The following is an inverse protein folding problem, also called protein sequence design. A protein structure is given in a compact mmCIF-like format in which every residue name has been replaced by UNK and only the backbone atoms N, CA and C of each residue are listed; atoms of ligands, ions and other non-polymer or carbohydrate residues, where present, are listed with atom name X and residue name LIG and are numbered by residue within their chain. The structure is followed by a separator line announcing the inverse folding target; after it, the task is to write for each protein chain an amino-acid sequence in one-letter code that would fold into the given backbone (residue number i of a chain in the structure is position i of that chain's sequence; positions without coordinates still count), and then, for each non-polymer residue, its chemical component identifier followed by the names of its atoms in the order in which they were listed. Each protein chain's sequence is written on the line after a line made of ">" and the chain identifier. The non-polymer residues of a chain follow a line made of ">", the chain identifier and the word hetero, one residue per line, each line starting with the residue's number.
data_IF_228242350948
#
_entry.id   IF_228242350948
#
_cell.length_a   1.000
_cell.length_b   1.000
_cell.length_c   1.000
_cell.angle_alpha   90.00
_cell.angle_beta   90.00
_cell.angle_gamma   90.00
#
_symmetry.space_group_name_H-M   'P 1'
#
loop_
_entity.id
_entity.type
_entity.pdbx_description
1 polymer ?
#
# COMPACT_ATOMS: atom_id res chain seq x y z
N UNK A 1 -26.97 -12.22 1.59
CA UNK A 1 -26.90 -12.38 3.36
C UNK A 1 -26.44 -13.72 3.39
N UNK A 2 -26.76 -14.76 2.49
CA UNK A 2 -26.40 -15.92 2.38
C UNK A 2 -24.42 -16.27 1.83
N UNK A 3 -24.41 -15.80 0.91
CA UNK A 3 -23.13 -15.55 0.33
C UNK A 3 -22.05 -15.48 1.84
N UNK A 4 -22.12 -14.62 2.84
CA UNK A 4 -21.18 -14.39 3.73
C UNK A 4 -21.02 -15.13 4.82
N UNK A 5 -22.05 -16.18 4.92
CA UNK A 5 -22.04 -17.33 6.19
C UNK A 5 -21.34 -18.54 5.23
N UNK A 6 -20.77 -19.04 4.37
CA UNK A 6 -19.94 -19.81 3.22
C UNK A 6 -18.88 -19.34 3.44
N UNK A 7 -18.49 -18.10 3.59
CA UNK A 7 -16.86 -17.89 3.22
C UNK A 7 -16.35 -17.51 4.99
N UNK A 8 -17.05 -17.82 6.12
CA UNK A 8 -16.94 -17.59 7.19
C UNK A 8 -15.79 -18.66 7.58
N UNK A 9 -15.41 -19.94 7.21
CA UNK A 9 -14.63 -20.97 7.46
C UNK A 9 -13.04 -20.64 6.64
N UNK A 10 -13.29 -20.11 5.52
CA UNK A 10 -12.68 -20.03 4.84
C UNK A 10 -11.91 -18.29 4.71
N UNK A 11 -12.33 -17.49 6.09
CA UNK A 11 -11.75 -16.22 5.76
C UNK A 11 -10.40 -15.16 6.33
N UNK A 12 -9.87 -16.35 7.12
CA UNK A 12 -8.17 -15.94 7.65
C UNK A 12 -7.30 -16.27 6.61
N UNK A 13 -7.50 -16.86 5.54
CA UNK A 13 -7.08 -16.72 4.40
C UNK A 13 -7.14 -16.40 3.25
N UNK A 14 -7.90 -15.01 2.95
CA UNK A 14 -8.77 -14.67 2.19
C UNK A 14 -8.89 -13.31 1.81
N UNK A 15 -8.52 -12.34 2.96
CA UNK A 15 -8.84 -10.90 3.28
C UNK A 15 -7.90 -10.22 1.83
N UNK A 16 -7.04 -10.25 1.09
CA UNK A 16 -6.07 -9.52 1.05
C UNK A 16 -6.11 -9.96 -0.80
N UNK A 17 -7.06 -11.33 -0.90
CA UNK A 17 -7.71 -11.93 -2.33
C UNK A 17 -9.23 -11.33 -2.55
N UNK A 18 -9.68 -11.06 -1.38
CA UNK A 18 -11.38 -10.90 -1.72
C UNK A 18 -11.43 -10.11 -2.87
N UNK A 19 -10.45 -8.96 -2.76
CA UNK A 19 -10.19 -7.67 -4.05
C UNK A 19 -10.05 -8.09 -5.60
N UNK A 20 -9.49 -8.84 -5.85
CA UNK A 20 -8.70 -9.16 -7.14
C UNK A 20 -9.89 -10.03 -8.00
N UNK A 21 -10.08 -11.16 -7.54
CA UNK A 21 -11.55 -11.74 -9.00
C UNK A 21 -12.71 -10.68 -8.56
N UNK A 22 -13.19 -9.98 -7.66
CA UNK A 22 -14.46 -9.13 -8.02
C UNK A 22 -14.20 -7.81 -8.95
N UNK A 23 -12.66 -7.56 -8.71
CA UNK A 23 -11.94 -6.29 -9.52
C UNK A 23 -12.06 -6.90 -10.83
N UNK A 24 -11.54 -7.78 -11.41
CA UNK A 24 -11.25 -8.29 -12.51
C UNK A 24 -12.41 -8.51 -13.62
N UNK A 25 -13.51 -9.22 -12.98
CA UNK A 25 -14.95 -9.53 -13.00
C UNK A 25 -15.63 -8.20 -13.72
N UNK A 26 -15.46 -6.47 -12.56
CA UNK A 26 -15.44 -5.61 -13.08
C UNK A 26 -14.82 -4.96 -14.08
N UNK A 27 -13.98 -5.43 -14.51
CA UNK A 27 -13.25 -4.55 -15.53
C UNK A 27 -13.46 -5.66 -17.02
N UNK A 28 -14.16 -6.74 -16.75
CA UNK A 28 -14.19 -7.09 -18.03
C UNK A 28 -15.74 -7.08 -18.05
N UNK A 29 -16.54 -6.55 -17.24
CA UNK A 29 -17.66 -5.67 -17.58
C UNK A 29 -17.61 -4.61 -17.64
N UNK A 30 -16.12 -3.87 -17.94
CA UNK A 30 -16.27 -2.54 -18.82
C UNK A 30 -16.28 -1.55 -17.67
N UNK A 31 -16.25 -1.83 -16.26
CA UNK A 31 -16.72 -0.43 -15.09
C UNK A 31 -15.47 -0.18 -14.50
N UNK A 32 -15.57 1.05 -14.40
CA UNK A 32 -14.48 2.08 -14.08
C UNK A 32 -14.33 1.46 -12.36
N UNK A 33 -13.13 1.53 -11.75
CA UNK A 33 -12.39 0.73 -10.24
C UNK A 33 -12.29 1.61 -9.25
N UNK A 34 -13.15 1.94 -8.36
CA UNK A 34 -12.62 3.21 -6.95
C UNK A 34 -11.79 1.58 -6.68
N UNK A 35 -10.19 1.98 -6.42
CA UNK A 35 -9.64 1.13 -5.84
C UNK A 35 -9.68 1.52 -4.61
N UNK A 36 -9.95 0.53 -3.61
CA UNK A 36 -9.64 0.48 -2.08
C UNK A 36 -8.30 -0.64 -1.35
N UNK A 37 -8.58 -1.95 -2.30
CA UNK A 37 -7.74 -2.66 -2.19
C UNK A 37 -6.42 -2.43 -2.30
N UNK A 38 -5.61 -2.22 -2.37
CA UNK A 38 -4.01 -2.17 -2.70
C UNK A 38 -3.68 -3.32 -3.08
N UNK A 39 -3.57 -4.04 -2.15
CA UNK A 39 -3.09 -5.67 -2.61
C UNK A 39 -3.73 -6.11 -3.83
N UNK A 40 -4.39 -6.09 -4.12
CA UNK A 40 -5.00 -6.26 -5.86
C UNK A 40 -3.71 -6.59 -6.71
N UNK A 41 -3.46 -4.84 -6.82
CA UNK A 41 -2.12 -3.93 -7.32
C UNK A 41 -0.93 -4.42 -7.08
N UNK A 42 -0.76 -4.75 -5.44
CA UNK A 42 0.40 -5.51 -5.02
C UNK A 42 0.91 -6.96 -5.42
N UNK A 43 0.01 -7.67 -5.26
CA UNK A 43 -0.09 -9.03 -5.88
C UNK A 43 -0.75 -9.60 -7.46
N UNK A 44 -0.94 -8.43 -8.09
CA UNK A 44 -1.26 -9.03 -9.47
C UNK A 44 -1.59 -7.94 -10.56
N UNK A 45 -0.88 -7.06 -10.28
CA UNK A 45 -0.93 -5.39 -10.97
C UNK A 45 -0.71 -5.44 -12.30
N UNK A 46 0.24 -6.05 -12.83
CA UNK A 46 0.61 -6.68 -14.20
C UNK A 46 -0.65 -6.79 -15.14
N UNK A 47 -1.11 -7.90 -14.34
CA UNK A 47 -2.62 -8.60 -15.11
C UNK A 47 -3.60 -7.44 -15.11
N UNK A 48 -4.05 -6.76 -13.52
CA UNK A 48 -5.19 -5.61 -13.33
C UNK A 48 -4.64 -4.89 -14.40
N UNK A 49 -3.88 -3.80 -14.66
CA UNK A 49 -3.40 -3.34 -15.31
C UNK A 49 -3.82 -3.18 -17.21
N UNK A 50 -3.16 -4.20 -17.61
CA UNK A 50 -3.31 -4.62 -18.80
C UNK A 50 -4.54 -4.92 -19.13
N UNK A 51 -5.30 -5.78 -17.99
CA UNK A 51 -6.82 -5.69 -18.43
C UNK A 51 -7.86 -4.49 -18.79
N UNK A 52 -7.40 -3.71 -17.27
CA UNK A 52 -7.89 -2.44 -16.97
C UNK A 52 -7.81 -1.54 -18.75
N UNK A 53 -6.28 -1.61 -19.65
CA UNK A 53 -5.90 -0.93 -20.59
C UNK A 53 -7.09 -1.71 -21.61
N UNK A 54 -6.81 -2.77 -21.75
CA UNK A 54 -7.59 -3.85 -22.74
C UNK A 54 -9.60 -3.41 -22.87
N UNK A 55 -10.21 -3.61 -21.62
CA UNK A 55 -11.00 -2.84 -21.30
C UNK A 55 -11.47 -1.49 -21.63
N UNK A 56 -10.45 -0.59 -21.45
CA UNK A 56 -10.99 0.94 -21.71
C UNK A 56 -11.35 1.12 -20.19
N UNK A 57 -11.46 0.86 -19.12
CA UNK A 57 -11.74 1.41 -17.66
C UNK A 57 -10.40 1.88 -17.06
N UNK A 58 -10.84 2.70 -16.13
CA UNK A 58 -9.84 3.51 -15.34
C UNK A 58 -10.14 2.72 -14.07
N UNK A 59 -8.59 2.86 -13.58
CA UNK A 59 -8.73 1.93 -12.25
C UNK A 59 -8.24 3.82 -11.37
N UNK A 60 -9.24 4.22 -10.35
CA UNK A 60 -9.03 5.14 -9.85
C UNK A 60 -8.73 5.03 -7.92
N UNK A 61 -7.68 5.82 -7.90
CA UNK A 61 -6.82 5.62 -6.03
C UNK A 61 -8.23 5.46 -5.37
N UNK A 62 -8.49 5.54 -4.42
CA UNK A 62 -9.03 4.81 -3.09
C UNK A 62 -8.20 5.39 -1.88
N UNK A 63 -6.76 4.61 -1.82
CA UNK A 63 -5.86 5.22 -1.13
C UNK A 63 -5.37 6.51 -0.91
N UNK A 64 -4.94 6.86 0.18
CA UNK A 64 -4.96 7.97 0.12
C UNK A 64 -3.69 8.98 -0.36
N UNK A 65 -2.25 8.18 0.06
CA UNK A 65 -1.58 8.90 -0.98
C UNK A 65 -1.39 8.45 -2.10
N UNK A 66 -2.17 7.61 -2.92
CA UNK A 66 -2.67 7.42 -3.98
C UNK A 66 -3.23 8.53 -4.97
N UNK A 67 -4.16 8.57 -4.13
CA UNK A 67 -5.30 9.60 -4.53
C UNK A 67 -4.67 11.36 -4.74
N UNK A 68 -3.64 11.44 -3.70
CA UNK A 68 -3.18 12.22 -3.61
C UNK A 68 -1.74 12.79 -4.96
N UNK A 69 -1.18 11.70 -4.91
CA UNK A 69 -0.48 11.16 -6.73
C UNK A 69 -1.15 11.58 -7.50
N UNK A 70 -2.63 11.08 -7.89
CA UNK A 70 -3.37 11.10 -8.63
C UNK A 70 -4.09 12.52 -9.13
N UNK A 71 -3.91 13.34 -8.39
CA UNK A 71 -4.30 14.37 -8.27
C UNK A 71 -3.39 15.48 -8.84
N UNK A 72 -1.88 15.22 -8.23
CA UNK A 72 -0.94 16.03 -8.75
C UNK A 72 -0.51 15.72 -9.98
N UNK A 73 -0.91 14.40 -10.50
CA UNK A 73 -0.76 14.00 -11.43
C UNK A 73 -1.22 15.02 -12.93
N UNK A 74 -2.78 15.22 -12.69
CA UNK A 74 -3.14 16.17 -12.95
C UNK A 74 -2.63 17.44 -13.85
N UNK A 75 -2.48 17.77 -13.27
CA UNK A 75 -1.47 19.37 -13.39
C UNK A 75 0.09 18.90 -14.42
N UNK A 76 0.11 17.55 -14.52
CA UNK A 76 1.24 17.48 -15.47
C UNK A 76 0.50 18.11 -16.74
N UNK A 77 -0.77 18.05 -17.26
CA UNK A 77 -1.34 18.12 -18.57
C UNK A 77 -1.02 17.11 -19.65
N UNK A 78 -0.20 16.02 -19.37
CA UNK A 78 -0.03 15.19 -19.86
C UNK A 78 1.48 15.35 -20.10
N UNK A 79 2.11 15.70 -19.46
CA UNK A 79 3.92 15.85 -19.57
C UNK A 79 4.57 14.04 -18.64
N UNK A 80 5.30 14.12 -18.83
CA UNK A 80 5.81 12.70 -18.02
C UNK A 80 5.84 13.80 -16.25
N UNK A 81 5.89 12.65 -15.58
CA UNK A 81 6.74 12.81 -14.06
C UNK A 81 7.67 12.34 -14.21
N UNK A 82 8.72 12.90 -13.47
CA UNK A 82 10.23 12.42 -12.96
C UNK A 82 10.29 11.49 -11.93
N UNK A 83 9.47 12.13 -11.32
CA UNK A 83 9.23 11.17 -9.50
C UNK A 83 8.21 11.21 -8.44
N UNK A 84 7.71 10.24 -7.77
CA UNK A 84 7.32 10.23 -6.84
C UNK A 84 7.66 10.36 -5.78
N UNK A 85 7.30 11.43 -4.52
CA UNK A 85 7.61 11.59 -3.29
C UNK A 85 6.46 11.20 -2.48
N UNK A 86 6.31 9.93 -1.98
CA UNK A 86 5.65 9.28 -1.43
C UNK A 86 5.56 8.91 0.03
N UNK A 87 4.91 9.97 0.50
CA UNK A 87 4.66 10.50 2.11
C UNK A 87 4.20 9.26 3.13
N UNK A 88 4.92 9.04 4.41
CA UNK A 88 4.87 7.83 5.41
C UNK A 88 4.69 9.19 6.66
N UNK A 89 3.69 8.08 7.96
CA UNK A 89 3.83 9.18 8.67
C UNK A 89 4.89 8.17 9.58
N UNK A 90 5.43 7.16 9.38
CA UNK A 90 6.85 6.67 9.66
C UNK A 90 6.17 5.81 11.03
N UNK A 91 4.82 5.77 11.31
CA UNK A 91 4.47 4.57 12.34
C UNK A 91 4.61 5.27 13.29
N UNK A 92 4.46 4.28 14.69
CA UNK A 92 4.62 4.76 16.21
C UNK A 92 6.25 4.68 16.21
N UNK A 93 6.65 3.76 15.89
CA UNK A 93 8.43 3.37 16.04
C UNK A 93 9.43 4.54 14.87
N UNK A 94 8.61 5.54 14.73
CA UNK A 94 10.01 6.14 14.16
C UNK A 94 11.02 6.56 14.95
N UNK A 95 12.16 6.66 14.63
CA UNK A 95 13.10 7.29 14.94
C UNK A 95 14.20 6.44 16.21
N UNK A 96 13.43 5.03 16.16
CA UNK A 96 13.70 4.18 16.98
C UNK A 96 15.05 2.93 15.86
N UNK A 97 15.73 2.21 16.33
CA UNK A 97 17.02 1.36 16.45
C UNK A 97 16.22 0.53 16.06
N UNK A 98 16.47 -0.83 15.25
CA UNK A 98 16.17 -2.29 15.26
C UNK A 98 16.17 -2.75 16.56
N UNK A 99 17.39 -2.59 17.08
CA UNK A 99 17.57 -3.58 18.31
C UNK A 99 16.63 -2.88 19.63
N UNK A 100 16.25 -1.93 19.65
CA UNK A 100 14.86 -0.96 20.80
C UNK A 100 14.02 -2.01 20.32
N UNK A 101 13.88 -2.34 18.82
CA UNK A 101 12.34 -2.55 18.44
C UNK A 101 12.05 -4.17 18.63
N UNK A 102 13.21 -4.80 18.85
CA UNK A 102 12.97 -6.25 19.18
C UNK A 102 12.09 -6.65 20.44
N UNK A 103 11.71 -6.37 21.41
CA UNK A 103 11.08 -6.44 22.49
C UNK A 103 9.73 -5.29 22.19
N UNK A 104 9.32 -5.00 21.38
CA UNK A 104 7.85 -3.99 20.92
C UNK A 104 6.71 -4.95 21.32
N UNK A 105 6.00 -4.47 22.16
CA UNK A 105 4.43 -5.48 22.09
C UNK A 105 3.08 -5.00 20.95
N UNK A 106 2.40 -5.94 21.14
CA UNK A 106 1.40 -5.88 19.91
C UNK A 106 0.84 -4.23 20.35
N UNK A 107 0.41 -4.17 21.83
CA UNK A 107 -0.28 -2.58 22.07
C UNK A 107 0.61 -1.66 21.79
N UNK A 108 2.45 -1.54 21.93
CA UNK A 108 2.85 -0.67 21.24
C UNK A 108 3.18 -0.96 19.91
N UNK A 109 2.81 -1.56 19.05
CA UNK A 109 2.20 -1.99 17.35
C UNK A 109 1.60 -1.05 17.40
N UNK A 110 0.29 -1.29 17.70
CA UNK A 110 -1.20 -0.98 17.54
C UNK A 110 -1.28 0.52 18.06
N UNK A 111 -0.67 1.37 18.57
CA UNK A 111 -0.08 2.84 18.94
C UNK A 111 0.08 3.42 17.42
N UNK A 112 -0.97 3.71 16.47
CA UNK A 112 -0.45 4.43 15.55
C UNK A 112 -0.96 6.10 15.89
N UNK A 113 0.06 7.10 15.41
CA UNK A 113 0.32 8.56 16.19
C UNK A 113 -1.33 9.16 15.51
N UNK A 114 -1.70 9.54 14.30
CA UNK A 114 -2.16 9.95 13.42
C UNK A 114 -4.07 9.22 13.05
N UNK A 115 -4.03 7.79 12.42
CA UNK A 115 -4.87 7.41 12.15
C UNK A 115 -5.52 5.69 12.88
N UNK A 116 -6.41 6.17 13.25
CA UNK A 116 -7.68 4.80 13.92
C UNK A 116 -7.88 4.04 12.42
N UNK A 117 -6.85 3.12 12.80
CA UNK A 117 -7.17 1.49 11.99
C UNK A 117 -7.39 1.00 12.37
N UNK A 118 -7.63 -0.72 11.30
CA UNK A 118 -7.55 -2.23 11.47
C UNK A 118 -6.38 -2.43 11.94
N UNK A 119 -5.87 -3.77 12.62
CA UNK A 119 -4.93 -4.32 13.67
C UNK A 119 -4.32 -4.80 12.42
N UNK A 120 -4.45 -5.58 11.09
CA UNK A 120 -3.23 -5.66 10.45
C UNK A 120 -2.47 -4.00 9.86
N UNK A 121 -3.41 -3.10 9.17
CA UNK A 121 -2.69 -2.32 8.40
C UNK A 121 -2.15 -0.82 9.57
N UNK A 122 -2.33 -1.45 10.79
CA UNK A 122 -1.82 -0.32 11.63
C UNK A 122 -0.48 -1.22 11.64
N UNK A 123 -0.15 -2.61 12.01
CA UNK A 123 1.05 -3.08 12.42
C UNK A 123 2.08 -2.95 10.73
N UNK A 124 1.36 -2.73 9.60
CA UNK A 124 2.18 -2.59 8.45
C UNK A 124 2.40 -1.09 8.50
N UNK A 125 2.32 -0.51 8.88
CA UNK A 125 2.37 1.00 9.38
C UNK A 125 3.82 1.13 10.51
N UNK A 126 3.57 0.28 11.37
CA UNK A 126 4.47 0.53 12.57
C UNK A 126 5.85 -0.36 11.57
N UNK A 127 5.65 -1.61 10.91
CA UNK A 127 7.10 -1.90 10.15
C UNK A 127 7.37 -1.29 9.05
N UNK A 128 6.55 -0.54 8.57
CA UNK A 128 6.53 0.66 6.96
C UNK A 128 6.16 -0.39 6.27
N UNK A 129 6.15 -1.53 6.26
CA UNK A 129 5.56 -2.53 5.29
C UNK A 129 4.39 -2.22 4.45
N UNK A 130 3.28 -1.41 5.04
CA UNK A 130 2.39 -0.45 4.40
C UNK A 130 2.69 0.58 3.41
N UNK A 131 3.92 1.12 3.33
CA UNK A 131 4.68 1.86 2.27
C UNK A 131 5.31 1.34 1.53
N UNK A 132 5.40 -0.08 1.71
CA UNK A 132 6.53 -0.99 0.63
C UNK A 132 5.15 -1.41 -0.25
N UNK A 133 4.12 -1.73 0.43
CA UNK A 133 3.23 -2.04 -0.28
C UNK A 133 2.15 -1.11 -1.27
N UNK A 134 2.15 0.39 -0.88
CA UNK A 134 2.21 1.57 -1.68
C UNK A 134 2.84 1.94 -2.83
N UNK A 135 4.41 1.34 -2.16
CA UNK A 135 5.14 2.02 -3.41
C UNK A 135 4.78 1.20 -4.68
N UNK A 136 4.91 -0.56 -4.36
CA UNK A 136 4.31 -1.25 -5.13
C UNK A 136 3.38 -0.55 -6.42
N UNK A 137 1.94 -0.40 -5.53
CA UNK A 137 1.22 0.01 -5.98
C UNK A 137 1.12 0.93 -6.95
N UNK A 138 1.93 2.25 -6.29
CA UNK A 138 2.47 3.35 -7.19
C UNK A 138 2.84 3.49 -8.62
N UNK A 139 3.92 1.85 -8.35
CA UNK A 139 5.06 1.63 -9.48
C UNK A 139 3.47 0.94 -10.88
N UNK A 140 2.62 0.12 -10.36
CA UNK A 140 1.78 -0.39 -11.73
C UNK A 140 0.54 0.86 -11.51
N UNK A 141 0.18 1.71 -11.19
CA UNK A 141 -0.63 3.02 -10.97
C UNK A 141 -0.40 3.84 -11.92
N UNK A 142 1.33 4.19 -12.04
CA UNK A 142 1.81 5.57 -12.06
C UNK A 142 2.36 4.94 -14.00
N UNK A 143 2.80 3.62 -13.65
CA UNK A 143 3.69 3.21 -14.88
C UNK A 143 5.04 3.79 -14.41
N UNK A 144 5.56 3.70 -13.53
CA UNK A 144 6.97 4.25 -13.25
C UNK A 144 7.69 3.11 -12.70
N UNK A 145 8.95 3.54 -12.64
CA UNK A 145 10.38 2.35 -11.69
C UNK A 145 10.40 2.29 -10.62
N UNK A 146 10.38 1.54 -9.69
CA UNK A 146 10.66 1.43 -8.29
C UNK A 146 11.59 2.75 -7.99
N UNK A 147 12.32 2.47 -8.77
CA UNK A 147 13.60 3.66 -7.85
C UNK A 147 13.55 5.22 -8.23
N UNK A 148 12.38 5.72 -9.45
CA UNK A 148 11.36 6.99 -9.48
C UNK A 148 10.65 6.76 -8.30
N UNK A 149 10.55 6.29 -7.19
CA UNK A 149 9.10 6.31 -6.23
C UNK A 149 10.20 6.70 -5.20
N UNK A 150 10.30 8.19 -4.41
CA UNK A 150 11.17 7.89 -3.05
C UNK A 150 10.29 7.80 -2.29
N UNK A 151 10.50 7.70 -0.74
CA UNK A 151 9.66 7.63 0.40
C UNK A 151 10.19 8.62 1.15
N UNK A 152 9.55 9.25 1.87
CA UNK A 152 9.60 10.52 2.65
C UNK A 152 8.68 10.42 4.19
N UNK A 153 9.35 10.51 4.89
CA UNK A 153 8.88 10.35 6.38
C UNK A 153 7.86 11.74 6.40
N UNK A 154 7.09 12.01 6.77
CA UNK A 154 5.84 13.51 7.25
C UNK A 154 5.22 13.11 8.55
N UNK A 155 5.79 13.38 9.87
CA UNK A 155 5.00 12.88 10.83
C UNK A 155 3.19 13.49 10.90
N UNK A 156 3.49 14.60 10.13
CA UNK A 156 2.10 15.46 10.82
C UNK A 156 0.81 14.82 9.78
N UNK A 157 1.54 13.62 8.52
CA UNK A 157 0.13 13.25 7.63
C UNK A 157 -0.83 13.83 6.82
N UNK A 158 -0.27 15.49 6.97
CA UNK A 158 -0.84 16.72 5.77
C UNK A 158 -0.84 16.76 4.78
N UNK A 159 0.88 16.40 4.07
CA UNK A 159 1.24 15.87 2.46
C UNK A 159 0.68 14.50 2.49
N UNK A 160 -0.02 14.57 1.62
CA UNK A 160 -0.19 13.11 1.52
C UNK A 160 0.36 12.24 0.54
N UNK A 161 1.42 13.13 -0.57
CA UNK A 161 2.04 13.06 -1.12
C UNK A 161 1.86 13.61 -2.16
N UNK A 162 3.44 13.85 -3.01
CA UNK A 162 4.02 14.97 -4.06
C UNK A 162 4.43 14.16 -5.45
N UNK A 163 4.25 14.91 -6.52
CA UNK A 163 5.26 14.61 -7.68
C UNK A 163 5.92 15.64 -8.33
N UNK A 164 7.13 15.00 -8.22
CA UNK A 164 8.38 15.65 -9.09
C UNK A 164 8.25 15.98 -10.43
N UNK A 165 8.31 16.67 -11.47
CA UNK A 165 8.20 17.57 -12.61
C UNK A 165 9.88 17.52 -13.07
N UNK A 166 9.67 17.58 -14.62
CA UNK A 166 11.29 17.19 -15.56
C UNK A 166 12.16 18.29 -15.00
N UNK A 167 11.05 19.87 -15.02
CA UNK A 167 11.75 21.62 -14.44
C UNK A 167 11.84 21.36 -13.32
N UNK A 168 11.79 20.01 -12.02
CA UNK A 168 12.25 20.69 -10.85
C UNK A 168 11.29 21.03 -9.82
N UNK A 169 10.03 21.21 -10.23
CA UNK A 169 8.69 22.07 -9.85
C UNK A 169 8.06 20.83 -9.18
N UNK A 170 7.68 20.78 -7.63
CA UNK A 170 7.18 19.84 -6.93
C UNK A 170 5.41 20.32 -6.52
N UNK A 171 4.96 19.32 -6.97
CA UNK A 171 3.13 19.52 -6.13
C UNK A 171 2.92 18.66 -5.42
N UNK A 172 2.23 19.32 -4.19
CA UNK A 172 2.27 18.27 -3.21
C UNK A 172 0.23 18.13 -3.18
N UNK A 173 -0.05 17.47 -2.61
CA UNK A 173 -1.52 17.38 -2.24
C UNK A 173 -1.93 17.28 -0.80
N UNK A 174 -2.48 18.37 -0.43
CA UNK A 174 -2.53 19.04 1.16
C UNK A 174 -4.29 18.11 1.47
N UNK A 175 -4.40 18.19 3.14
CA UNK A 175 -5.22 17.82 3.56
C UNK A 175 -5.34 17.08 4.97
N UNK A 176 -6.54 17.66 5.88
CA UNK A 176 -6.28 16.67 7.42
C UNK A 176 -6.79 14.76 6.99
N UNK A 177 -5.59 14.10 7.30
CA UNK A 177 -6.20 12.83 7.36
C UNK A 177 -7.44 12.46 7.23
N UNK A 178 -8.27 12.37 6.30
CA UNK A 178 -9.67 11.67 6.65
C UNK A 178 -9.91 11.01 4.89
N UNK A 179 -10.31 9.72 5.41
CA UNK A 179 -10.76 8.44 3.88
C UNK A 179 -11.98 9.17 3.02
N UNK A 180 -12.54 9.95 3.74
CA UNK A 180 -13.65 10.30 2.99
C UNK A 180 -13.71 11.30 1.65
N UNK A 181 -12.16 11.89 1.67
CA UNK A 181 -11.74 13.03 0.60
C UNK A 181 -11.53 11.96 -0.43
N UNK A 182 -10.25 11.12 -0.59
CA UNK A 182 -9.93 10.75 -1.50
C UNK A 182 -11.17 9.36 -1.46
N UNK A 183 -12.12 8.59 -1.20
CA UNK A 183 -13.34 7.86 -1.67
C UNK A 183 -14.10 8.85 -2.37
N UNK A 184 -14.72 9.86 -1.53
CA UNK A 184 -15.59 10.79 -2.95
C UNK A 184 -15.02 11.11 -4.07
N UNK A 185 -13.74 11.33 -4.23
CA UNK A 185 -13.29 11.74 -5.52
C UNK A 185 -12.97 10.86 -6.47
N UNK A 186 -12.98 9.68 -5.66
CA UNK A 186 -13.06 8.23 -6.72
C UNK A 186 -14.34 7.51 -7.28
N UNK A 187 -15.23 8.33 -6.54
CA UNK A 187 -16.68 8.29 -7.09
C UNK A 187 -17.01 9.16 -7.61
N UNK A 188 -16.32 10.78 -7.91
CA UNK A 188 -17.30 11.32 -8.38
C UNK A 188 -16.64 11.99 -9.46
N UNK A 189 -15.36 11.21 -9.56
CA UNK A 189 -14.49 11.68 -11.29
C UNK A 189 -14.65 12.25 -12.03
N UNK A 190 -14.62 13.02 -12.71
CA UNK A 190 -13.66 14.20 -12.64
C UNK A 190 -14.48 15.35 -11.84
N UNK A 191 -15.27 15.15 -11.38
CA UNK A 191 -16.07 16.21 -10.49
C UNK A 191 -15.78 16.55 -9.28
N UNK A 192 -15.12 17.68 -8.43
CA UNK A 192 -15.03 18.25 -7.22
C UNK A 192 -16.15 18.32 -6.93
N UNK A 193 -17.18 18.13 -5.97
CA UNK A 193 -18.19 18.21 -5.38
C UNK A 193 -17.63 18.67 -3.73
N UNK A 194 -18.89 19.12 -3.03
CA UNK A 194 -18.61 19.47 -1.28
C UNK A 194 -18.70 18.12 -0.55
N UNK A 195 -17.30 17.89 0.27
CA UNK A 195 -17.50 16.72 1.14
C UNK A 195 -17.58 17.48 2.87
N UNK A 196 -18.56 16.83 3.73
CA UNK A 196 -18.60 17.13 4.79
C UNK A 196 -17.32 16.47 5.78
N UNK A 197 -16.17 17.72 5.42
CA UNK A 197 -14.63 17.28 5.82
C UNK A 197 -14.37 18.37 6.63
N UNK A 198 -13.86 18.52 8.18
CA UNK A 198 -13.30 19.32 8.35
C UNK A 198 -12.26 20.36 7.45
N UNK A 199 -12.59 22.23 7.60
CA UNK A 199 -11.38 22.77 6.66
C UNK A 199 -10.04 22.63 7.11
N UNK A 200 -8.90 22.70 6.60
CA UNK A 200 -7.58 22.36 6.78
C UNK A 200 -7.35 24.27 7.21
N UNK A 201 -6.54 24.93 7.78
CA UNK A 201 -6.21 26.00 8.14
C UNK A 201 -4.30 25.67 7.96
N UNK A 202 -4.32 26.06 6.75
CA UNK A 202 -2.70 26.38 6.74
C UNK A 202 -1.46 27.17 7.98
N UNK A 203 -2.61 28.25 8.38
CA UNK A 203 -1.80 29.24 9.88
C UNK A 203 -2.23 27.76 10.96
N UNK A 204 -2.59 27.38 11.42
CA UNK A 204 -3.06 26.81 12.40
C UNK A 204 -1.77 25.31 12.46
N UNK A 205 -1.87 24.85 11.10
CA UNK A 205 -0.92 23.52 10.78
C UNK A 205 1.26 24.22 10.88
N UNK A 206 1.04 25.03 10.65
CA UNK A 206 1.83 26.24 11.03
C UNK A 206 3.40 25.58 10.78
N UNK A 207 3.48 24.70 10.68
CA UNK A 207 5.07 23.79 10.18
C UNK A 207 4.51 22.02 9.96
N UNK A 208 5.28 21.81 8.34
CA UNK A 208 5.89 20.92 8.18
C UNK A 208 7.14 20.06 8.25
N UNK A 209 7.35 19.53 8.38
CA UNK A 209 9.02 18.69 8.60
C UNK A 209 8.65 17.16 7.59
N UNK A 210 9.86 16.40 6.98
CA UNK A 210 10.24 15.23 6.62
C UNK A 210 10.94 15.21 6.69
N UNK A 211 11.37 13.77 6.42
CA UNK A 211 12.77 13.02 6.88
C UNK A 211 12.90 11.90 6.21
N UNK A 212 14.24 11.37 5.97
CA UNK A 212 14.68 10.22 5.05
C UNK A 212 13.83 9.42 6.18
N UNK A 213 13.50 8.32 5.29
CA UNK A 213 13.04 7.06 6.47
C UNK A 213 14.48 5.89 6.43
N UNK A 214 14.86 5.77 7.50
CA UNK A 214 15.74 4.29 8.34
C UNK A 214 15.47 3.32 7.59
N UNK A 215 16.04 2.71 6.44
CA UNK A 215 16.36 1.56 5.38
C UNK A 215 16.81 0.15 6.56
N UNK A 216 17.40 0.92 7.56
CA UNK A 216 18.25 0.17 8.47
C UNK A 216 16.88 -0.57 9.21
N UNK A 217 16.58 0.46 10.00
CA UNK A 217 15.48 0.09 11.03
C UNK A 217 14.55 -0.64 10.72
N UNK A 218 13.78 -0.20 9.66
CA UNK A 218 12.65 -0.80 8.70
C UNK A 218 13.04 -1.67 7.78
N UNK A 219 13.72 -2.95 7.58
CA UNK A 219 13.92 -3.43 5.98
C UNK A 219 12.98 -3.82 5.70
N UNK A 220 11.65 -3.92 5.87
CA UNK A 220 10.70 -4.20 5.48
C UNK A 220 10.36 -3.44 3.75
N UNK A 221 11.02 -2.23 4.33
CA UNK A 221 11.31 -1.13 3.27
C UNK A 221 12.22 -1.37 1.58
N UNK A 222 13.14 -2.46 1.78
CA UNK A 222 14.02 -2.61 0.95
C UNK A 222 13.50 -4.02 0.44
N UNK A 223 12.97 -4.95 1.25
CA UNK A 223 11.57 -6.28 0.81
C UNK A 223 11.14 -5.63 0.24
N UNK A 224 10.61 -4.42 0.18
CA UNK A 224 9.41 -4.02 -0.62
C UNK A 224 9.57 -3.53 -2.51
N UNK A 225 10.70 -3.16 -2.11
CA UNK A 225 11.46 -2.30 -3.21
C UNK A 225 12.44 -3.62 -4.17
N UNK A 226 12.68 -4.50 -3.65
CA UNK A 226 13.20 -5.81 -4.11
C UNK A 226 12.11 -6.50 -4.88
N UNK A 227 11.17 -6.66 -4.21
CA UNK A 227 9.55 -7.52 -4.73
C UNK A 227 9.46 -6.83 -5.92
N UNK A 228 9.35 -5.41 -5.66
CA UNK A 228 8.89 -3.88 -6.90
C UNK A 228 10.10 -4.36 -8.17
N UNK A 229 11.12 -4.42 -8.05
CA UNK A 229 12.37 -4.53 -8.75
C UNK A 229 11.92 -5.41 -9.78
N UNK A 230 11.77 -7.17 -9.22
CA UNK A 230 12.11 -8.42 -10.08
C UNK A 230 10.33 -8.04 -10.56
N UNK A 231 9.38 -8.19 -10.16
CA UNK A 231 7.87 -8.09 -10.48
C UNK A 231 7.48 -9.61 -10.54
N UNK A 232 7.04 -10.08 -11.66
CA UNK A 232 6.10 -11.54 -11.33
C UNK A 232 5.80 -11.63 -10.11
N UNK A 233 5.91 -12.39 -9.70
CA UNK A 233 5.21 -13.02 -8.37
C UNK A 233 5.53 -12.34 -7.01
N UNK A 234 6.45 -11.84 -7.19
CA UNK A 234 7.34 -11.42 -5.93
C UNK A 234 6.30 -10.22 -4.96
N UNK A 235 5.83 -9.47 -5.30
CA UNK A 235 4.20 -8.74 -4.93
C UNK A 235 3.64 -9.58 -3.70
N UNK A 236 3.04 -10.60 -4.50
CA UNK A 236 2.33 -11.50 -4.49
C UNK A 236 2.77 -12.43 -3.01
N UNK A 237 3.83 -12.81 -2.83
CA UNK A 237 4.85 -13.92 -2.17
C UNK A 237 4.94 -12.48 -1.01
N UNK A 238 5.49 -11.51 -0.90
CA UNK A 238 5.45 -10.71 0.10
C UNK A 238 4.50 -10.27 0.68
N UNK A 239 3.33 -10.18 0.01
CA UNK A 239 2.02 -9.60 0.62
C UNK A 239 1.84 -10.55 1.46
N UNK A 240 1.64 -11.88 1.08
CA UNK A 240 1.30 -13.36 1.48
C UNK A 240 1.92 -13.58 2.97
N UNK A 241 3.14 -13.92 2.64
CA UNK A 241 4.44 -14.00 3.77
C UNK A 241 4.06 -12.73 4.53
N UNK A 242 3.80 -11.18 4.73
CA UNK A 242 3.58 -10.52 5.75
C UNK A 242 2.21 -10.33 6.38
N UNK A 243 1.66 -10.85 5.35
CA UNK A 243 0.10 -11.01 6.40
C UNK A 243 0.30 -12.32 7.19
N UNK A 244 0.74 -13.24 7.07
CA UNK A 244 0.76 -14.29 7.91
C UNK A 244 1.88 -13.88 9.01
N UNK A 245 3.03 -13.74 8.67
CA UNK A 245 3.73 -12.96 9.40
C UNK A 245 2.77 -12.00 10.63
N UNK A 246 2.26 -10.91 10.10
CA UNK A 246 1.53 -10.03 10.64
C UNK A 246 0.66 -10.69 11.80
N UNK A 247 -0.09 -11.82 11.41
CA UNK A 247 -1.04 -12.68 11.63
C UNK A 247 -0.56 -13.70 13.27
N UNK A 248 0.54 -13.98 13.39
CA UNK A 248 1.96 -14.61 13.91
C UNK A 248 1.70 -13.84 15.12
N UNK A 249 2.93 -12.61 14.64
CA UNK A 249 3.08 -11.52 15.67
C UNK A 249 1.47 -11.15 16.69
N UNK A 250 0.40 -10.95 15.84
CA UNK A 250 -0.86 -10.50 16.83
C UNK A 250 -1.51 -11.32 17.53
N UNK A 251 -0.95 -12.85 17.23
CA UNK A 251 -1.01 -14.08 18.29
C UNK A 251 -0.05 -14.41 18.75
N UNK A 252 1.16 -12.98 19.13
CA UNK A 252 1.93 -14.01 20.38
C UNK A 252 2.80 -14.63 19.93
N UNK A 253 2.96 -14.93 18.76
CA UNK A 253 3.85 -16.00 18.27
C UNK A 253 5.15 -16.02 17.93
N UNK A 254 5.58 -14.80 17.61
CA UNK A 254 6.93 -14.01 17.14
C UNK A 254 6.53 -12.98 17.10
N UNK A 255 8.27 -12.24 17.33
CA UNK A 255 8.38 -10.94 17.64
C UNK A 255 8.69 -9.88 16.75
N UNK A 256 8.19 -8.79 16.73
CA UNK A 256 8.00 -7.39 16.18
C UNK A 256 8.91 -7.71 15.14
N UNK A 257 10.19 -7.76 15.17
CA UNK A 257 11.30 -8.01 14.02
C UNK A 257 11.53 -9.19 13.52
N UNK A 258 11.11 -10.37 13.97
CA UNK A 258 10.78 -11.48 13.02
C UNK A 258 9.83 -11.77 12.09
N UNK A 259 8.69 -10.57 12.33
CA UNK A 259 7.80 -10.08 10.62
C UNK A 259 8.61 -10.24 9.52
N UNK A 260 9.62 -9.01 9.71
CA UNK A 260 10.77 -8.96 8.36
C UNK A 260 11.26 -9.62 8.27
N UNK A 261 12.39 -10.74 9.11
CA UNK A 261 12.52 -11.64 8.67
C UNK A 261 11.80 -13.04 7.98
N UNK A 262 10.60 -13.09 8.53
CA UNK A 262 9.37 -14.08 7.37
C UNK A 262 9.66 -13.92 6.49
N UNK A 263 9.30 -12.12 6.23
CA UNK A 263 9.13 -11.82 4.70
C UNK A 263 10.39 -11.98 3.85
N UNK A 264 11.72 -11.57 4.23
CA UNK A 264 12.69 -11.80 3.67
C UNK A 264 13.18 -13.41 3.25
N UNK A 265 12.54 -15.02 4.40
CA UNK A 265 12.59 -15.79 4.08
C UNK A 265 11.79 -16.15 3.21
N UNK A 266 10.55 -16.32 3.16
CA UNK A 266 9.71 -16.54 1.95
C UNK A 266 9.81 -15.69 0.78
N UNK A 267 10.83 -14.68 0.29
CA UNK A 267 11.17 -14.10 -0.93
C UNK A 267 12.85 -14.87 -1.44
N UNK A 268 13.07 -15.53 -0.46
CA UNK A 268 14.38 -16.12 -0.90
C UNK A 268 14.25 -17.85 -1.22
N UNK A 269 12.74 -18.53 -0.63
CA UNK A 269 12.87 -19.79 -0.74
C UNK A 269 11.89 -20.02 -1.75
N UNK A 270 10.72 -19.12 -1.64
CA UNK A 270 10.00 -19.88 -3.02
C UNK A 270 10.74 -19.50 -4.15
N UNK A 271 10.42 -20.22 -4.74
CA UNK A 271 11.03 -19.98 -6.16
C UNK A 271 10.34 -19.01 -6.90
N UNK A 272 11.24 -18.35 -7.76
CA UNK A 272 10.53 -16.86 -8.72
C UNK A 272 9.95 -17.57 -9.66
N UNK A 273 8.58 -16.70 -9.83
CA UNK A 273 8.19 -17.21 -11.33
C UNK A 273 7.35 -15.37 -12.08
N UNK A 274 8.11 -15.00 -12.90
CA UNK A 274 8.10 -14.24 -14.18
C UNK A 274 6.83 -14.44 -14.39
N UNK A 275 6.42 -14.88 -15.18
CA UNK A 275 5.17 -15.01 -16.11
C UNK A 275 4.36 -15.61 -15.11
N UNK A 276 3.28 -14.71 -14.74
CA UNK A 276 2.07 -15.16 -13.60
C UNK A 276 0.64 -15.30 -14.06
N UNK A 277 -0.12 -16.51 -13.76
CA UNK A 277 -1.76 -16.02 -13.74
C UNK A 277 -2.47 -15.81 -12.87
N UNK A 278 -3.69 -15.46 -12.96
CA UNK A 278 -4.20 -15.46 -11.90
C UNK A 278 -4.51 -16.50 -10.70
N UNK A 279 -4.70 -17.64 -11.48
CA UNK A 279 -5.03 -18.82 -10.33
C UNK A 279 -3.26 -19.43 -10.23
N UNK A 280 -1.86 -18.73 -10.15
CA UNK A 280 -0.87 -19.03 -9.49
C UNK A 280 -1.26 -17.94 -8.60
N UNK A 281 -1.35 -16.82 -8.78
CA UNK A 281 -1.96 -15.64 -7.50
C UNK A 281 -2.65 -16.29 -6.46
N UNK A 282 -3.79 -17.00 -7.06
CA UNK A 282 -4.85 -17.59 -6.40
C UNK A 282 -4.07 -19.23 -5.19
N UNK A 283 -3.14 -19.44 -5.59
CA UNK A 283 -2.33 -20.64 -5.42
C UNK A 283 -1.65 -20.34 -4.17
N UNK A 284 -0.72 -18.88 -4.39
CA UNK A 284 0.16 -18.85 -3.39
C UNK A 284 -0.65 -18.27 -2.07
N UNK A 285 -1.87 -18.09 -2.30
CA UNK A 285 -2.13 -17.86 -0.50
C UNK A 285 -3.30 -19.19 -0.43
N UNK A 286 -3.39 -20.05 -0.93
CA UNK A 286 -3.99 -21.16 -0.54
C UNK A 286 -3.24 -22.49 -0.44
N UNK A 287 -1.95 -22.22 -0.88
CA UNK A 287 -0.50 -23.28 -0.91
C UNK A 287 -1.06 -23.25 1.34
N UNK A 288 -0.84 -24.36 1.96
CA UNK A 288 -0.93 -24.63 3.34
C UNK A 288 0.20 -24.20 3.39
N UNK A 289 0.65 -23.00 4.35
CA UNK A 289 2.27 -22.51 4.93
C UNK A 289 2.85 -23.40 5.63
N UNK A 290 3.87 -24.07 4.93
CA UNK A 290 4.93 -25.04 6.09
C UNK A 290 4.47 -24.87 7.17
N UNK A 291 3.80 -25.58 7.95
CA UNK A 291 3.16 -25.65 9.10
C UNK A 291 4.20 -27.04 9.30
N UNK A 292 5.26 -26.33 10.65
CA UNK A 292 5.87 -27.10 11.60
C UNK A 292 7.42 -26.98 11.12
#
# INVERSE_FOLDING_TARGET
>A
YEIRLSLVGAEMCIRDRVGLLPTMAAIKAGKDIALANKETLVCAGGLVMSAAKQYGVRILPVDSEHSAIFQCVQAANGNPIDKILLTASGGPFFGKKIEEMRGMTREQALAHPNWSMGAKITIDSATMMNKGLELIEAMWLYDLPPEDIEIVVHRESIVHSAVEFADGAVIAQLGLPDMRLPIQLALTWPQRVPCKVPRMSLAEVAKLTFYAPDYEAFPALNLAKHAASLKGDRGAVLNGANEAAVGLFLNDKIGFTDIAERVAYALDTIPYKKDITLDDVCLLYTSPSPRD
#
